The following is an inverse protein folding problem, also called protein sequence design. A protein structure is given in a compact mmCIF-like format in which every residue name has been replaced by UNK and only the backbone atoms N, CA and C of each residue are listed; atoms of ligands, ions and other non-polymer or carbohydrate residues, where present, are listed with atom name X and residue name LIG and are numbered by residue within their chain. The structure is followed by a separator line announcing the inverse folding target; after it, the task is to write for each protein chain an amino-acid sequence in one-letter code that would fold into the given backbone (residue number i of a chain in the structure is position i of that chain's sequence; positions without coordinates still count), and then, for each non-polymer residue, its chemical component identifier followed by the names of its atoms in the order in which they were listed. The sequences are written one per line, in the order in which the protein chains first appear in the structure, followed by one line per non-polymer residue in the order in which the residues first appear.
data_IF_904662781030
#
_entry.id   IF_904662781030
#
_cell.length_a   1.000
_cell.length_b   1.000
_cell.length_c   1.000
_cell.angle_alpha   90.00
_cell.angle_beta   90.00
_cell.angle_gamma   90.00
#
_symmetry.space_group_name_H-M   'P 1'
#
loop_
_entity.id
_entity.type
_entity.pdbx_description
1 polymer ?
#
# COMPACT_ATOMS: atom_id res chain seq x y z
N UNK A 1 -7.86 -8.91 2.53
CA UNK A 1 -6.97 -9.69 3.42
C UNK A 1 -7.01 -9.35 4.67
N UNK A 2 -7.45 -7.98 4.83
CA UNK A 2 -7.80 -6.98 6.08
C UNK A 2 -8.51 -8.55 6.96
N UNK A 3 -9.66 -8.60 6.39
CA UNK A 3 -10.59 -9.49 7.58
C UNK A 3 -10.72 -10.86 7.53
N UNK A 4 -9.45 -11.56 6.67
CA UNK A 4 -8.49 -12.51 7.14
C UNK A 4 -7.55 -12.38 8.62
N UNK A 5 -6.81 -11.48 8.54
CA UNK A 5 -5.67 -10.86 9.55
C UNK A 5 -6.75 -10.63 11.03
N UNK A 6 -8.13 -9.87 10.42
CA UNK A 6 -8.85 -9.95 11.42
C UNK A 6 -9.51 -11.11 12.77
N UNK A 7 -9.75 -11.60 11.54
CA UNK A 7 -10.51 -12.72 12.31
C UNK A 7 -9.40 -14.18 12.86
N UNK A 8 -7.97 -13.59 12.46
CA UNK A 8 -6.75 -14.60 13.22
C UNK A 8 -6.72 -13.59 14.10
N UNK A 9 -7.00 -12.90 14.82
CA UNK A 9 -6.77 -11.64 16.10
C UNK A 9 -8.19 -12.28 16.86
N UNK A 10 -9.21 -12.40 16.30
CA UNK A 10 -10.37 -12.13 17.07
C UNK A 10 -10.39 -13.78 17.23
N UNK A 11 -10.24 -14.48 16.69
CA UNK A 11 -10.10 -16.42 17.09
C UNK A 11 -9.30 -16.72 18.36
N UNK A 12 -8.07 -15.81 18.70
CA UNK A 12 -7.77 -15.78 19.49
C UNK A 12 -6.00 -17.02 18.82
N UNK A 13 -5.80 -16.66 17.57
CA UNK A 13 -4.59 -17.05 16.54
C UNK A 13 -5.41 -18.57 15.87
N UNK A 14 -6.46 -18.79 15.31
CA UNK A 14 -6.80 -19.73 14.56
C UNK A 14 -5.74 -19.50 13.60
N UNK A 15 -4.52 -20.37 13.16
CA UNK A 15 -4.08 -20.21 12.03
C UNK A 15 -4.28 -20.65 10.53
N UNK A 16 -6.08 -21.21 10.48
CA UNK A 16 -6.31 -21.48 9.47
C UNK A 16 -6.39 -20.02 8.13
N UNK A 17 -6.71 -18.83 9.39
CA UNK A 17 -7.40 -17.75 8.79
C UNK A 17 -5.69 -16.73 8.88
N UNK A 18 -4.98 -16.93 9.24
CA UNK A 18 -3.18 -16.55 9.05
C UNK A 18 -2.48 -17.42 7.31
N UNK A 19 -2.94 -18.67 7.30
CA UNK A 19 -2.68 -19.17 6.18
C UNK A 19 -3.33 -18.93 4.86
N UNK A 20 -4.62 -18.44 5.10
CA UNK A 20 -5.27 -18.05 3.89
C UNK A 20 -4.61 -16.57 3.70
N UNK A 21 -4.84 -15.92 4.79
CA UNK A 21 -4.08 -14.40 4.63
C UNK A 21 -2.44 -14.44 3.93
N UNK A 22 -1.93 -15.09 4.19
CA UNK A 22 -0.07 -15.26 3.52
C UNK A 22 -0.61 -15.90 2.24
N UNK A 23 -1.30 -16.86 1.96
CA UNK A 23 -1.93 -17.71 0.48
C UNK A 23 -2.23 -16.42 -0.04
N UNK A 24 -2.88 -15.23 0.15
CA UNK A 24 -3.64 -14.44 -0.33
C UNK A 24 -2.36 -13.07 -0.61
N UNK A 25 -1.49 -12.56 -0.31
CA UNK A 25 -0.17 -11.77 0.26
C UNK A 25 0.52 -12.62 -0.84
N UNK A 26 0.92 -13.87 -1.04
CA UNK A 26 2.15 -13.97 -1.97
C UNK A 26 1.56 -14.06 -3.47
N UNK A 27 -0.07 -13.97 -3.77
CA UNK A 27 -0.30 -14.26 -5.18
C UNK A 27 -0.45 -12.18 -5.63
N UNK A 28 -0.74 -11.60 -4.21
CA UNK A 28 -0.80 -10.34 -4.60
C UNK A 28 0.93 -9.64 -4.51
N UNK A 29 1.36 -10.36 -3.92
CA UNK A 29 3.13 -9.50 -4.13
C UNK A 29 3.38 -9.37 -5.79
N UNK A 30 2.94 -9.52 -6.71
CA UNK A 30 3.72 -9.12 -8.18
C UNK A 30 3.05 -7.61 -8.22
N UNK A 31 1.40 -7.28 -7.53
CA UNK A 31 1.55 -5.90 -7.79
C UNK A 31 2.12 -4.98 -7.28
N UNK A 32 3.28 -5.45 -6.52
CA UNK A 32 4.04 -4.29 -6.11
C UNK A 32 5.65 -4.46 -6.73
N UNK A 33 5.85 -5.33 -7.94
CA UNK A 33 6.91 -5.13 -8.75
C UNK A 33 6.57 -3.82 -9.78
N UNK A 34 7.03 -3.23 -9.65
CA UNK A 34 6.95 -1.52 -10.07
C UNK A 34 8.24 -0.88 -9.80
N UNK A 35 8.64 0.12 -10.53
CA UNK A 35 9.71 0.76 -10.49
C UNK A 35 9.70 1.71 -8.85
N UNK A 36 8.44 2.40 -9.16
CA UNK A 36 8.26 3.22 -7.69
C UNK A 36 7.98 1.96 -6.39
N UNK A 37 7.03 1.11 -6.91
CA UNK A 37 7.08 0.01 -5.55
C UNK A 37 5.53 0.49 -5.15
N UNK A 38 4.61 1.64 -6.10
CA UNK A 38 3.22 1.39 -6.05
C UNK A 38 2.62 0.63 -6.86
N UNK A 39 1.60 -0.14 -6.37
CA UNK A 39 0.73 -0.78 -6.54
C UNK A 39 0.43 -0.94 -8.09
N UNK A 40 0.56 -1.95 -9.02
CA UNK A 40 -0.96 -2.29 -10.00
C UNK A 40 -2.16 -2.38 -9.54
N UNK A 41 -3.11 -1.67 -10.34
CA UNK A 41 -4.80 -2.20 -9.93
C UNK A 41 -5.16 -3.10 -10.24
N UNK A 42 -4.42 -4.02 -10.88
CA UNK A 42 -5.01 -5.68 -11.25
C UNK A 42 -3.59 -6.59 -11.52
N UNK A 43 -4.08 -7.71 -10.62
CA UNK A 43 -3.00 -8.66 -10.54
C UNK A 43 -3.37 -9.83 -10.55
N UNK A 44 -2.87 -11.03 -11.85
CA UNK A 44 -3.57 -12.66 -11.94
C UNK A 44 -3.38 -13.34 -10.33
N UNK A 45 -4.07 -13.45 -9.90
CA UNK A 45 -4.42 -14.47 -8.65
C UNK A 45 -4.22 -15.86 -8.66
N UNK A 46 -3.87 -16.36 -10.00
CA UNK A 46 -3.64 -18.17 -10.64
C UNK A 46 -2.99 -17.95 -11.71
N UNK A 47 -1.54 -17.31 -11.83
CA UNK A 47 -0.82 -17.36 -12.63
C UNK A 47 -0.45 -18.68 -13.19
N UNK A 48 -0.30 -19.12 -14.39
CA UNK A 48 0.30 -20.68 -15.01
C UNK A 48 1.62 -20.78 -14.77
N UNK A 49 2.24 -21.35 -14.43
CA UNK A 49 4.00 -21.70 -14.48
C UNK A 49 4.67 -20.65 -15.03
N UNK A 50 4.81 -20.72 -16.61
CA UNK A 50 5.29 -20.10 -17.08
C UNK A 50 5.29 -18.43 -17.15
N UNK A 51 3.93 -17.93 -16.69
CA UNK A 51 3.71 -16.44 -16.17
C UNK A 51 3.94 -16.07 -15.02
N UNK A 52 3.77 -16.91 -14.07
CA UNK A 52 5.15 -17.14 -12.70
C UNK A 52 6.47 -16.42 -13.14
N UNK A 53 7.18 -17.66 -13.92
CA UNK A 53 8.47 -17.73 -14.11
C UNK A 53 8.80 -16.14 -15.32
N UNK A 54 7.79 -15.67 -15.86
CA UNK A 54 8.63 -14.76 -16.94
C UNK A 54 7.90 -13.23 -16.25
N UNK A 55 7.09 -13.23 -15.13
CA UNK A 55 6.34 -12.13 -14.34
C UNK A 55 7.60 -10.71 -14.68
N UNK A 56 7.79 -9.73 -15.09
CA UNK A 56 8.48 -9.08 -15.07
C UNK A 56 8.37 -7.73 -14.59
N UNK A 57 8.78 -6.75 -14.46
CA UNK A 57 8.38 -5.40 -13.69
C UNK A 57 7.45 -4.91 -14.61
N UNK A 58 6.31 -4.60 -14.15
CA UNK A 58 5.01 -4.09 -14.66
C UNK A 58 4.65 -2.48 -14.32
N UNK A 59 5.13 -1.52 -14.96
CA UNK A 59 4.57 0.14 -14.58
C UNK A 59 3.11 0.09 -15.44
N UNK A 60 2.65 1.18 -14.70
CA UNK A 60 1.17 1.28 -14.90
C UNK A 60 0.52 2.51 -14.27
N UNK A 61 -0.43 2.78 -14.13
CA UNK A 61 -1.19 3.61 -13.56
C UNK A 61 -2.01 3.31 -12.28
N UNK A 62 -2.15 4.59 -11.15
CA UNK A 62 -2.98 3.53 -9.85
C UNK A 62 -3.51 4.99 -9.48
N UNK A 63 -4.36 4.86 -8.44
CA UNK A 63 -4.79 5.71 -7.58
C UNK A 63 -4.62 6.12 -6.48
N UNK A 64 -4.78 7.41 -5.84
CA UNK A 64 -3.88 7.69 -4.25
C UNK A 64 -4.24 6.44 -3.06
N UNK A 65 -5.66 5.92 -3.05
CA UNK A 65 -6.57 5.27 -2.53
C UNK A 65 -5.71 3.88 -2.61
N UNK A 66 -6.02 3.34 -3.79
CA UNK A 66 -5.37 2.10 -4.18
C UNK A 66 -3.72 1.81 -4.03
N UNK A 67 -2.91 2.97 -4.48
CA UNK A 67 -1.80 3.43 -4.17
C UNK A 67 -1.01 2.92 -2.49
N UNK A 68 -2.06 3.40 -1.71
CA UNK A 68 -1.68 3.65 -0.25
C UNK A 68 -2.43 2.48 0.60
N UNK A 69 -3.56 2.26 0.49
CA UNK A 69 -4.57 1.25 1.24
C UNK A 69 -4.42 -0.18 1.21
N UNK A 70 -3.06 -0.34 1.23
CA UNK A 70 -2.30 -1.95 1.15
C UNK A 70 -1.85 -2.20 2.70
N UNK A 71 -0.95 -0.84 2.60
CA UNK A 71 -0.24 -0.63 3.24
C UNK A 71 -0.35 -1.38 5.07
N UNK A 72 -1.47 -1.09 5.39
CA UNK A 72 -1.97 -1.76 7.21
C UNK A 72 -0.99 -3.28 7.18
N UNK A 73 -2.46 -4.10 5.96
CA UNK A 73 -2.73 -5.14 5.39
C UNK A 73 -1.46 -6.12 5.28
N UNK A 74 -0.45 -5.48 4.41
CA UNK A 74 1.17 -6.31 4.20
C UNK A 74 1.87 -5.62 5.26
N UNK A 75 2.20 -4.39 6.17
CA UNK A 75 2.53 -4.38 7.33
C UNK A 75 2.69 -5.06 8.61
N UNK A 76 1.04 -5.71 8.81
CA UNK A 76 0.41 -6.53 10.10
C UNK A 76 0.67 -7.86 9.45
N UNK A 77 0.84 -8.77 8.21
CA UNK A 77 1.01 -9.83 7.69
C UNK A 77 2.72 -10.01 7.48
N UNK A 78 3.58 -9.05 7.13
CA UNK A 78 4.76 -9.41 7.63
C UNK A 78 5.49 -8.93 9.27
N UNK A 79 4.68 -8.21 10.06
CA UNK A 79 4.87 -8.61 10.92
C UNK A 79 4.65 -9.90 11.54
N UNK A 80 3.67 -10.30 11.67
CA UNK A 80 3.09 -11.79 11.97
C UNK A 80 3.58 -13.08 11.46
N UNK A 81 3.98 -12.92 10.32
CA UNK A 81 4.50 -13.98 9.83
C UNK A 81 6.29 -14.04 9.50
N UNK A 82 6.43 -12.79 9.83
CA UNK A 82 8.45 -12.62 10.36
C UNK A 82 8.85 -12.53 8.71
N UNK A 83 8.44 -12.12 7.52
CA UNK A 83 8.19 -12.04 6.73
C UNK A 83 8.78 -10.44 5.86
N UNK A 84 9.65 -10.12 5.34
CA UNK A 84 10.37 -8.76 5.14
C UNK A 84 9.92 -8.68 3.68
N UNK A 85 9.11 -9.25 3.15
CA UNK A 85 8.89 -8.78 1.90
C UNK A 85 7.42 -8.68 1.67
N UNK A 86 6.85 -8.31 2.72
CA UNK A 86 5.60 -8.02 2.86
C UNK A 86 5.52 -6.94 3.66
N UNK A 87 6.45 -6.98 4.82
CA UNK A 87 6.90 -5.77 5.35
C UNK A 87 7.36 -4.87 4.57
N UNK A 88 8.58 -5.06 3.74
CA UNK A 88 8.30 -4.03 2.50
C UNK A 88 7.51 -3.69 1.95
N UNK A 89 6.53 -3.84 1.25
CA UNK A 89 5.30 -4.37 0.60
C UNK A 89 4.41 -3.36 1.34
N UNK A 90 4.58 -3.44 2.43
CA UNK A 90 3.50 -2.31 3.22
C UNK A 90 4.11 -1.19 3.83
N UNK A 91 5.61 -0.65 3.40
CA UNK A 91 5.79 0.60 3.44
C UNK A 91 6.13 1.21 2.35
N UNK A 92 6.98 0.37 1.32
CA UNK A 92 7.71 1.35 -0.09
C UNK A 92 6.96 2.26 -0.82
N UNK A 93 5.52 2.03 -1.09
CA UNK A 93 4.35 2.99 -1.29
C UNK A 93 4.96 4.52 -0.66
N UNK A 94 5.01 4.49 1.02
CA UNK A 94 5.14 5.48 1.45
C UNK A 94 6.56 6.17 0.87
N UNK A 95 7.49 5.29 0.82
CA UNK A 95 8.46 6.26 0.49
C UNK A 95 8.81 6.77 -0.71
N UNK A 96 8.12 6.01 -1.74
CA UNK A 96 7.25 6.42 -3.24
C UNK A 96 6.86 7.87 -2.87
N UNK A 97 6.00 7.67 -2.31
CA UNK A 97 5.34 9.14 -2.00
C UNK A 97 6.58 10.54 -1.20
N UNK A 98 7.33 10.61 -0.34
CA UNK A 98 8.29 11.56 -0.36
C UNK A 98 8.87 11.87 -1.43
N UNK A 99 9.16 11.54 -2.26
CA UNK A 99 9.88 11.62 -3.72
C UNK A 99 9.28 11.96 -4.52
N UNK A 100 7.77 12.12 -4.34
CA UNK A 100 6.98 12.35 -5.32
C UNK A 100 6.17 13.79 -5.28
N UNK A 101 5.96 14.46 -6.31
CA UNK A 101 6.23 15.99 -6.71
C UNK A 101 4.14 15.79 -5.56
N UNK A 102 4.35 16.82 -4.57
CA UNK A 102 2.81 17.49 -4.14
C UNK A 102 2.73 19.28 -4.15
N UNK A 103 1.86 18.99 -4.09
CA UNK A 103 1.18 20.71 -3.52
C UNK A 103 1.02 21.05 -2.24
N UNK A 104 1.74 21.47 -1.48
CA UNK A 104 1.29 22.03 -0.36
C UNK A 104 1.20 20.64 0.41
N UNK A 105 1.37 19.22 0.52
CA UNK A 105 1.39 18.22 1.40
C UNK A 105 0.09 17.39 -0.21
N UNK A 106 -0.35 17.45 -0.55
CA UNK A 106 -1.14 16.77 -1.50
C UNK A 106 -0.76 16.76 -2.90
N UNK A 107 -1.52 15.26 -2.99
CA UNK A 107 -0.92 14.80 -4.13
C UNK A 107 -1.90 14.21 -5.26
N UNK A 108 -2.02 14.30 -6.14
CA UNK A 108 -2.79 14.16 -7.52
C UNK A 108 -3.28 12.84 -7.02
N UNK A 109 -4.68 12.77 -7.36
CA UNK A 109 -5.62 11.45 -7.52
C UNK A 109 -5.29 10.12 -8.32
N UNK A 110 -4.51 10.62 -9.84
CA UNK A 110 -3.74 9.64 -9.96
C UNK A 110 -2.35 9.26 -10.00
N UNK A 111 -1.84 8.89 -10.34
CA UNK A 111 0.02 8.73 -10.37
C UNK A 111 0.25 7.31 -10.98
N UNK A 112 1.32 7.43 -12.05
CA UNK A 112 2.40 6.40 -12.76
C UNK A 112 2.85 5.38 -11.53
N UNK A 113 3.42 4.16 -11.75
CA UNK A 113 3.79 3.69 -10.80
C UNK A 113 5.41 3.29 -11.30
N UNK A 114 5.18 3.90 -12.55
CA UNK A 114 7.29 3.58 -12.99
C UNK A 114 7.87 5.06 -12.73
N UNK A 115 7.19 5.96 -12.14
CA UNK A 115 8.26 7.23 -11.92
C UNK A 115 7.02 8.03 -10.41
N UNK A 116 6.00 8.10 -10.15
CA UNK A 116 5.21 8.65 -9.15
C UNK A 116 4.51 9.86 -9.87
N UNK A 117 4.99 10.15 -11.15
CA UNK A 117 4.03 11.46 -11.72
C UNK A 117 2.85 11.26 -11.76
N UNK A 118 2.12 12.84 -11.85
CA UNK A 118 0.61 13.05 -11.48
C UNK A 118 0.61 12.38 -13.28
N UNK A 119 -0.69 11.51 -13.62
CA UNK A 119 -1.69 11.01 -14.82
C UNK A 119 -2.67 12.25 -14.54
N UNK A 120 -3.25 12.22 -13.41
CA UNK A 120 -4.60 13.08 -14.03
C UNK A 120 -4.69 14.31 -12.37
N UNK A 121 -4.01 15.10 -12.79
CA UNK A 121 -3.85 16.18 -12.30
C UNK A 121 -4.83 16.89 -11.45
N UNK A 122 -6.00 16.15 -10.24
CA UNK A 122 -6.90 16.85 -9.68
C UNK A 122 -6.22 16.25 -8.20
N UNK A 123 -6.65 17.10 -7.24
CA UNK A 123 -6.67 16.95 -5.60
C UNK A 123 -7.81 16.49 -5.64
N UNK A 124 -8.13 15.71 -4.62
CA UNK A 124 -9.16 15.36 -3.78
C UNK A 124 -8.80 14.87 -2.51
N UNK A 125 -9.97 14.93 -1.48
CA UNK A 125 -9.72 14.29 -0.49
C UNK A 125 -11.36 13.04 -0.40
N UNK A 126 -11.91 12.73 -1.14
CA UNK A 126 -12.92 11.42 -1.79
C UNK A 126 -12.55 10.40 -2.33
N UNK A 127 -12.92 10.08 -3.28
CA UNK A 127 -13.36 9.22 -3.89
C UNK A 127 -11.85 8.94 -4.53
N UNK A 128 -10.95 7.51 -4.59
CA UNK A 128 -9.84 7.75 -5.04
C UNK A 128 -8.53 8.02 -4.65
N UNK A 129 -8.63 8.81 -3.28
CA UNK A 129 -7.84 9.82 -2.59
C UNK A 129 -8.65 9.56 -0.71
N UNK A 130 -9.21 9.35 -0.98
CA UNK A 130 -9.42 9.24 0.67
C UNK A 130 -8.93 8.33 1.66
N UNK A 131 -8.83 7.56 1.76
CA UNK A 131 -8.21 6.28 2.60
C UNK A 131 -6.90 6.03 2.49
N UNK A 132 -5.91 7.16 1.54
CA UNK A 132 -4.85 7.60 1.45
C UNK A 132 -4.08 8.00 2.70
N UNK A 133 -5.02 9.09 2.90
CA UNK A 133 -4.87 9.90 4.00
C UNK A 133 -5.14 9.18 5.69
N UNK A 134 -6.14 8.48 5.56
CA UNK A 134 -6.33 7.56 6.62
C UNK A 134 -5.18 6.64 6.96
N UNK A 135 -4.94 6.10 6.22
CA UNK A 135 -3.59 5.12 6.65
C UNK A 135 -2.18 5.62 6.55
N UNK A 136 -2.34 6.68 6.30
CA UNK A 136 -0.84 7.69 6.65
C UNK A 136 -0.79 7.59 8.41
N UNK A 137 -2.20 8.24 8.94
CA UNK A 137 -2.43 7.87 10.76
C UNK A 137 -2.56 6.87 10.79
N UNK A 138 -3.12 5.94 10.61
CA UNK A 138 -3.28 4.62 10.97
C UNK A 138 -2.05 3.77 11.06
N UNK A 139 -1.58 3.88 10.04
CA UNK A 139 0.08 3.30 10.21
C UNK A 139 0.87 3.59 11.06
N UNK A 140 0.67 5.08 11.42
CA UNK A 140 1.57 5.62 12.73
C UNK A 140 1.04 4.79 13.63
N UNK A 141 -0.09 4.68 14.24
CA UNK A 141 -0.52 3.71 15.34
C UNK A 141 -0.54 2.86 15.31
N UNK A 142 -0.82 1.82 14.59
CA UNK A 142 -0.40 0.44 13.89
C UNK A 142 0.83 -0.13 14.51
N UNK A 143 2.01 0.80 14.28
CA UNK A 143 3.62 0.96 14.20
C UNK A 143 3.85 1.00 16.03
N UNK A 144 2.84 1.48 16.49
CA UNK A 144 2.75 1.79 18.24
C UNK A 144 3.26 3.19 17.87
N UNK A 145 3.39 4.04 16.94
CA UNK A 145 4.16 5.05 16.72
C UNK A 145 5.27 5.24 16.35
N UNK A 146 5.77 4.46 16.24
CA UNK A 146 7.20 4.17 15.37
C UNK A 146 7.69 4.15 13.80
N UNK A 147 6.94 4.24 12.83
CA UNK A 147 7.17 4.46 11.83
C UNK A 147 6.75 5.71 11.25
N UNK A 148 7.28 6.91 11.58
CA UNK A 148 7.50 8.31 11.33
C UNK A 148 6.83 8.51 9.65
N UNK A 149 7.54 8.29 8.64
CA UNK A 149 7.21 8.40 7.76
C UNK A 149 6.08 8.92 7.36
N UNK A 150 5.12 7.95 7.91
CA UNK A 150 3.24 8.07 7.03
C UNK A 150 3.39 8.93 8.11
N UNK A 151 3.52 9.42 9.37
CA UNK A 151 3.39 10.03 10.28
C UNK A 151 3.73 11.71 9.59
N UNK A 152 4.94 12.06 9.23
CA UNK A 152 5.29 13.24 8.35
C UNK A 152 4.18 13.68 7.19
N UNK A 153 3.96 12.86 6.37
CA UNK A 153 3.23 12.98 5.19
C UNK A 153 2.29 13.36 5.47
N UNK A 154 1.22 12.63 6.91
CA UNK A 154 -0.35 13.20 7.00
C UNK A 154 -0.19 14.67 7.60
N UNK A 155 0.70 14.65 8.22
CA UNK A 155 0.73 16.28 8.84
C UNK A 155 1.29 17.49 8.08
N UNK A 156 1.84 16.91 6.93
CA UNK A 156 2.20 18.14 5.36
C UNK A 156 0.51 17.90 5.14
N UNK A 157 -0.33 16.75 4.66
CA UNK A 157 -1.40 17.02 3.70
C UNK A 157 -2.46 17.71 4.75
N UNK A 158 -2.23 17.44 5.85
CA UNK A 158 -2.95 18.47 6.90
C UNK A 158 -2.78 19.77 6.62
N UNK A 159 -1.30 19.94 7.04
CA UNK A 159 -1.51 21.29 6.70
C UNK A 159 -1.70 22.50 5.37
N UNK A 160 -1.74 21.12 3.97
CA UNK A 160 -1.95 21.86 2.96
C UNK A 160 -3.54 21.28 2.84
N UNK A 161 -4.35 20.97 3.19
CA UNK A 161 -5.91 20.86 3.49
C UNK A 161 -6.71 22.27 3.92
N UNK A 162 -5.79 22.86 4.98
CA UNK A 162 -5.82 23.78 5.66
C UNK A 162 -5.65 25.19 5.44
N UNK A 163 -5.24 25.45 4.09
CA UNK A 163 -5.24 26.41 3.47
C UNK A 163 -6.50 26.70 2.40
#
# INVERSE_FOLDING_TARGET
MGGLLSAYYLSGGDELFLHKAEQLGDRLMPAFNTTTGFPITKVQLKPTSKERMRMPRQDGQTNLAEAATLSMEFTTLGRITGRDDFSHAGMIGWYALMGAKNISGLYCVGLTTGHGDCYLHKLSVGSAADSMYEYMLKQWVLSNKTQEVPLLLYKDAMAGMRK
#
